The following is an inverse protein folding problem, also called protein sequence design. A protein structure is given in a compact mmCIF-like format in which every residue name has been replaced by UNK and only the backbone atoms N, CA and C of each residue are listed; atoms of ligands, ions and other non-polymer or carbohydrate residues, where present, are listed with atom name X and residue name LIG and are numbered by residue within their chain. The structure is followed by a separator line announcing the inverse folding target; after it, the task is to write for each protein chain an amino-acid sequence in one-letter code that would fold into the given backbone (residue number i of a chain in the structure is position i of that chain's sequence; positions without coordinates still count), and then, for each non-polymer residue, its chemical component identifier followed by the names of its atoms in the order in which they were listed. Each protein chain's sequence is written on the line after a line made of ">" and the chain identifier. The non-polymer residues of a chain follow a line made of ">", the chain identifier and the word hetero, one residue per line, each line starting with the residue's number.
data_IF_458540125759
#
_entry.id   IF_458540125759
#
_cell.length_a   1.000
_cell.length_b   1.000
_cell.length_c   1.000
_cell.angle_alpha   90.00
_cell.angle_beta   90.00
_cell.angle_gamma   90.00
#
_symmetry.space_group_name_H-M   'P 1'
#
loop_
_entity.id
_entity.type
_entity.pdbx_description
1 polymer ?
#
# COMPACT_ATOMS: atom_id res chain seq x y z
N UNK A 1 -13.75 41.99 -1.89
CA UNK A 1 -13.55 41.63 -2.73
C UNK A 1 -12.17 40.53 -2.73
N UNK A 2 -12.14 40.15 -1.48
CA UNK A 2 -10.56 39.52 -1.42
C UNK A 2 -11.43 37.93 0.10
N UNK A 3 -11.95 37.15 -0.30
CA UNK A 3 -12.90 36.16 0.73
C UNK A 3 -13.04 35.15 0.00
N UNK A 4 -13.03 34.88 -1.25
CA UNK A 4 -13.49 33.79 -2.18
C UNK A 4 -12.66 32.38 -2.27
N UNK A 5 -10.94 32.83 -1.86
CA UNK A 5 -9.47 32.07 -2.46
C UNK A 5 -9.23 31.38 -0.95
N UNK A 6 -10.06 31.22 0.01
CA UNK A 6 -9.75 30.99 1.48
C UNK A 6 -10.38 29.33 1.96
N UNK A 7 -11.74 29.93 1.05
CA UNK A 7 -12.39 28.99 1.37
C UNK A 7 -12.21 27.62 0.77
N UNK A 8 -11.41 27.77 -0.80
CA UNK A 8 -10.78 26.74 -1.63
C UNK A 8 -9.52 25.80 -1.13
N UNK A 9 -8.99 26.38 -0.04
CA UNK A 9 -8.23 25.85 0.58
C UNK A 9 -8.52 24.83 1.45
N UNK A 10 -9.73 25.19 1.91
CA UNK A 10 -10.14 24.44 3.80
C UNK A 10 -11.12 23.01 2.87
N UNK A 11 -11.69 23.11 1.51
CA UNK A 11 -12.13 21.53 0.53
C UNK A 11 -11.24 20.48 0.43
N UNK A 12 -9.73 21.15 0.43
CA UNK A 12 -8.54 20.39 0.52
C UNK A 12 -8.21 19.57 1.43
N UNK A 13 -8.70 19.83 2.88
CA UNK A 13 -8.31 19.52 4.17
C UNK A 13 -9.56 18.72 4.59
N UNK A 14 -10.87 18.40 3.51
CA UNK A 14 -12.19 17.40 3.46
C UNK A 14 -11.62 16.17 2.68
N UNK A 15 -10.74 16.36 2.36
CA UNK A 15 -10.04 15.10 1.37
C UNK A 15 -8.59 14.42 2.13
N UNK A 16 -8.25 15.30 3.18
CA UNK A 16 -7.91 14.68 4.25
C UNK A 16 -8.33 13.61 5.44
N UNK A 17 -9.89 13.49 5.48
CA UNK A 17 -10.41 13.15 5.95
C UNK A 17 -10.57 11.18 5.33
N UNK A 18 -9.66 11.28 4.36
CA UNK A 18 -9.79 9.94 3.45
C UNK A 18 -7.94 9.42 4.27
N UNK A 19 -7.59 10.23 4.62
CA UNK A 19 -6.12 9.35 5.21
C UNK A 19 -6.38 8.42 6.54
N UNK A 20 -7.70 8.33 7.08
CA UNK A 20 -8.06 7.27 8.13
C UNK A 20 -8.71 5.80 7.22
N UNK A 21 -9.42 6.40 6.11
CA UNK A 21 -9.95 5.42 5.41
C UNK A 21 -8.86 4.55 4.50
N UNK A 22 -7.85 5.26 3.95
CA UNK A 22 -6.82 4.90 3.33
C UNK A 22 -5.94 3.98 4.77
N UNK A 23 -5.69 4.48 5.72
CA UNK A 23 -5.03 3.69 6.91
C UNK A 23 -6.04 2.49 7.29
N UNK A 24 -7.40 2.36 6.93
CA UNK A 24 -7.95 1.04 7.03
C UNK A 24 -7.94 0.24 6.25
N UNK A 25 -8.03 0.95 4.67
CA UNK A 25 -7.78 -0.06 3.50
C UNK A 25 -6.21 -0.37 3.76
N UNK A 26 -5.07 0.19 4.08
CA UNK A 26 -3.70 -0.72 4.34
C UNK A 26 -4.19 -1.57 5.38
N UNK A 27 -4.40 -1.74 6.36
CA UNK A 27 -4.68 -2.44 7.30
C UNK A 27 -5.53 -4.03 6.79
N UNK A 28 -6.53 -3.40 5.83
CA UNK A 28 -7.09 -4.95 5.05
C UNK A 28 -6.53 -5.32 3.74
N UNK A 29 -5.71 -4.66 2.92
CA UNK A 29 -4.76 -4.84 2.00
C UNK A 29 -3.64 -5.72 2.54
N UNK A 30 -2.91 -5.54 3.72
CA UNK A 30 -1.59 -5.78 4.05
C UNK A 30 -2.04 -6.75 5.43
N UNK A 31 -3.34 -6.95 5.43
CA UNK A 31 -3.59 -7.33 7.09
C UNK A 31 -3.85 -8.81 6.82
N UNK A 32 -4.63 -9.22 5.73
CA UNK A 32 -5.56 -10.36 5.17
C UNK A 32 -4.59 -10.69 4.04
N UNK A 33 -3.52 -10.82 3.06
CA UNK A 33 -3.03 -11.10 2.01
C UNK A 33 -1.94 -12.07 2.51
N UNK A 34 -2.12 -13.34 3.13
CA UNK A 34 -1.56 -14.47 2.93
C UNK A 34 -2.16 -15.60 4.74
N UNK A 35 -3.29 -15.75 4.44
CA UNK A 35 -3.61 -16.68 5.24
C UNK A 35 -3.84 -17.78 4.02
N UNK A 36 -4.00 -17.93 3.34
CA UNK A 36 -4.34 -19.26 2.81
C UNK A 36 -4.36 -18.96 0.69
N UNK A 37 -3.62 -18.05 0.45
CA UNK A 37 -3.62 -17.92 -1.24
C UNK A 37 -2.29 -18.61 -1.69
N UNK A 38 -1.10 -18.57 -1.02
CA UNK A 38 0.10 -19.43 -1.71
C UNK A 38 -0.21 -21.19 -1.44
N UNK A 39 -0.93 -21.63 -2.09
CA UNK A 39 -1.40 -23.52 -2.32
C UNK A 39 -0.78 -22.77 -3.86
N UNK A 40 0.58 -23.09 -4.25
CA UNK A 40 1.47 -23.31 -5.51
C UNK A 40 0.09 -24.26 -6.13
N UNK A 41 -0.19 -24.22 -7.15
CA UNK A 41 -1.42 -25.21 -7.68
C UNK A 41 -0.36 -26.29 -7.80
N UNK A 42 -1.18 -27.51 -7.17
CA UNK A 42 -0.82 -29.01 -7.76
C UNK A 42 0.26 -29.28 -8.94
N UNK A 43 0.96 -28.69 -8.99
CA UNK A 43 1.75 -28.36 -10.68
C UNK A 43 1.55 -29.79 -11.03
N UNK A 44 1.08 -30.04 -12.30
CA UNK A 44 0.38 -31.79 -13.25
C UNK A 44 2.47 -31.16 -14.14
N UNK A 45 2.40 -32.78 -14.61
CA UNK A 45 4.32 -33.02 -14.74
C UNK A 45 3.88 -31.77 -16.09
N UNK A 46 2.98 -31.94 -16.83
CA UNK A 46 2.57 -31.29 -18.18
C UNK A 46 3.16 -29.37 -17.64
N UNK A 47 3.16 -29.08 -16.21
CA UNK A 47 2.83 -27.86 -16.09
C UNK A 47 4.73 -27.73 -15.40
N UNK A 48 5.22 -28.93 -15.03
CA UNK A 48 6.15 -28.53 -14.48
C UNK A 48 7.54 -28.63 -15.81
N UNK A 49 7.28 -29.44 -16.79
CA UNK A 49 8.24 -29.47 -17.98
C UNK A 49 7.48 -29.68 -19.10
N UNK A 50 6.78 -28.73 -19.94
CA UNK A 50 5.81 -28.75 -20.84
C UNK A 50 6.82 -29.32 -22.21
N UNK A 51 7.91 -29.12 -22.12
CA UNK A 51 8.87 -29.35 -22.95
C UNK A 51 9.24 -31.06 -23.40
N UNK A 52 9.28 -31.29 -21.80
CA UNK A 52 9.53 -32.88 -21.62
C UNK A 52 8.30 -33.51 -21.92
N UNK A 53 6.60 -32.96 -21.39
CA UNK A 53 5.59 -33.66 -21.88
C UNK A 53 5.61 -34.48 -23.38
N UNK A 54 6.32 -33.82 -24.43
CA UNK A 54 5.97 -34.00 -26.03
C UNK A 54 7.31 -34.87 -26.13
N UNK A 55 7.94 -35.32 -25.08
CA UNK A 55 9.18 -36.14 -25.45
C UNK A 55 8.43 -37.57 -25.27
N UNK A 56 7.49 -38.11 -25.97
CA UNK A 56 7.31 -39.46 -25.86
C UNK A 56 8.17 -40.21 -26.53
N UNK A 57 9.14 -41.21 -25.63
CA UNK A 57 9.54 -42.44 -25.74
C UNK A 57 9.18 -43.41 -26.16
N UNK A 58 8.08 -43.30 -27.18
CA UNK A 58 7.28 -44.40 -27.29
C UNK A 58 7.92 -45.08 -28.49
N UNK A 59 8.32 -44.42 -29.19
CA UNK A 59 9.16 -44.91 -30.89
C UNK A 59 10.39 -44.40 -31.06
N UNK A 60 10.85 -44.21 -30.62
CA UNK A 60 12.47 -44.04 -30.76
C UNK A 60 13.52 -45.31 -29.80
N UNK A 61 14.28 -46.27 -30.78
CA UNK A 61 14.48 -47.10 -29.82
C UNK A 61 14.31 -48.67 -29.74
N UNK A 62 13.00 -49.10 -30.40
CA UNK A 62 12.10 -49.96 -30.67
C UNK A 62 13.24 -51.25 -30.74
N UNK A 63 13.65 -50.85 -31.85
CA UNK A 63 14.44 -52.06 -32.32
C UNK A 63 15.76 -52.24 -31.77
N UNK A 64 16.47 -51.58 -30.56
CA UNK A 64 17.68 -51.61 -30.35
C UNK A 64 17.32 -51.44 -28.74
N UNK A 65 17.15 -52.35 -28.01
CA UNK A 65 17.02 -52.47 -26.50
C UNK A 65 17.90 -51.66 -25.38
N UNK A 66 19.50 -51.86 -25.65
CA UNK A 66 20.45 -51.26 -25.33
C UNK A 66 20.47 -49.72 -24.96
N UNK A 67 19.65 -49.00 -26.91
CA UNK A 67 19.20 -47.43 -26.94
C UNK A 67 18.58 -47.22 -26.52
N UNK A 68 17.06 -48.24 -26.01
CA UNK A 68 15.99 -47.74 -25.15
C UNK A 68 16.38 -47.16 -23.63
N UNK A 69 17.22 -48.23 -23.27
CA UNK A 69 17.76 -47.90 -21.51
C UNK A 69 18.10 -46.87 -21.34
N UNK A 70 19.35 -46.55 -22.67
CA UNK A 70 19.87 -45.53 -22.11
C UNK A 70 18.99 -44.47 -22.30
N UNK A 71 18.02 -44.02 -23.22
CA UNK A 71 17.34 -42.82 -22.80
C UNK A 71 16.38 -42.76 -21.64
N UNK A 72 15.38 -44.24 -21.63
CA UNK A 72 14.90 -43.68 -20.71
C UNK A 72 15.65 -43.39 -19.02
N UNK A 73 16.93 -43.79 -19.24
CA UNK A 73 18.10 -43.23 -17.84
C UNK A 73 17.83 -41.70 -18.34
N UNK A 74 18.38 -41.14 -19.26
CA UNK A 74 18.43 -39.88 -19.43
C UNK A 74 17.19 -38.90 -19.44
N UNK A 75 15.82 -39.30 -19.54
CA UNK A 75 14.72 -38.80 -19.20
C UNK A 75 14.57 -38.65 -17.76
N UNK A 76 14.75 -39.56 -17.13
CA UNK A 76 14.57 -39.64 -15.64
C UNK A 76 15.69 -38.06 -15.28
N UNK A 77 17.05 -38.75 -15.29
CA UNK A 77 18.11 -38.08 -15.29
C UNK A 77 17.08 -36.11 -15.22
N UNK A 78 16.91 -36.33 -16.55
CA UNK A 78 16.23 -34.60 -17.07
C UNK A 78 15.23 -34.22 -15.46
N UNK A 79 14.49 -35.15 -15.86
CA UNK A 79 12.94 -34.96 -14.40
C UNK A 79 13.23 -34.87 -13.20
N UNK A 80 14.43 -35.32 -12.81
CA UNK A 80 15.33 -35.16 -11.64
C UNK A 80 15.63 -34.03 -11.38
N UNK A 81 17.21 -33.60 -12.44
CA UNK A 81 17.21 -31.92 -12.27
C UNK A 81 15.99 -31.09 -12.31
N UNK A 82 14.93 -31.01 -13.53
CA UNK A 82 13.64 -30.14 -13.47
C UNK A 82 12.96 -29.97 -11.95
N UNK A 83 12.66 -30.76 -11.45
CA UNK A 83 12.22 -31.38 -9.88
C UNK A 83 13.24 -30.46 -8.86
N UNK A 84 14.31 -30.63 -9.23
CA UNK A 84 15.34 -30.26 -7.78
C UNK A 84 15.42 -28.41 -8.04
N UNK A 85 15.16 -28.07 -9.34
CA UNK A 85 15.28 -26.95 -10.00
C UNK A 85 14.17 -26.18 -9.57
N UNK A 86 12.90 -26.74 -9.55
CA UNK A 86 11.52 -26.19 -9.07
C UNK A 86 11.76 -26.02 -7.56
N UNK A 87 11.85 -26.95 -6.98
CA UNK A 87 12.16 -26.89 -5.40
C UNK A 87 13.18 -25.79 -4.74
N UNK A 88 13.87 -25.46 -5.53
CA UNK A 88 15.30 -24.38 -5.33
C UNK A 88 14.60 -23.15 -5.73
N UNK A 89 13.64 -22.87 -6.83
CA UNK A 89 12.99 -21.76 -7.20
C UNK A 89 12.22 -21.68 -6.66
N UNK A 90 10.94 -22.39 -5.73
CA UNK A 90 9.97 -22.15 -4.73
C UNK A 90 10.63 -21.67 -3.32
N UNK A 91 11.43 -22.61 -3.18
CA UNK A 91 11.98 -22.04 -1.67
C UNK A 91 13.11 -20.32 -1.90
N UNK A 92 13.09 -20.27 -3.03
CA UNK A 92 14.25 -18.92 -3.42
C UNK A 92 13.17 -17.81 -3.68
N UNK A 93 11.88 -18.06 -4.01
CA UNK A 93 10.59 -17.18 -4.41
C UNK A 93 9.78 -16.72 -3.06
N UNK A 94 9.80 -18.03 -2.50
CA UNK A 94 8.94 -17.67 -1.28
C UNK A 94 9.74 -16.95 0.04
N UNK A 95 11.34 -16.68 -0.51
CA UNK A 95 11.75 -16.00 0.73
C UNK A 95 11.66 -14.86 -0.14
N UNK A 96 11.85 -14.52 -1.32
CA UNK A 96 11.53 -13.43 -1.68
C UNK A 96 11.09 -12.55 -1.16
N UNK A 97 9.37 -13.27 -1.85
CA UNK A 97 8.22 -12.48 -1.22
C UNK A 97 7.93 -11.94 0.09
N UNK A 98 8.27 -12.97 1.23
CA UNK A 98 8.68 -12.63 2.25
C UNK A 98 9.37 -11.67 2.68
N UNK A 99 10.71 -11.77 2.18
CA UNK A 99 11.41 -10.31 2.45
C UNK A 99 10.96 -8.88 1.98
N UNK A 100 10.08 -8.62 0.58
CA UNK A 100 9.78 -7.83 -0.02
C UNK A 100 8.47 -7.60 1.07
N UNK A 101 7.43 -8.35 1.21
CA UNK A 101 5.98 -8.59 2.07
C UNK A 101 6.59 -7.54 3.69
N UNK A 102 7.41 -7.96 4.53
CA UNK A 102 8.26 -7.80 5.27
C UNK A 102 8.53 -6.04 5.48
N UNK A 103 9.11 -5.97 4.33
CA UNK A 103 9.67 -4.54 4.15
C UNK A 103 8.43 -3.72 3.58
N UNK A 104 7.30 -3.94 2.93
CA UNK A 104 6.33 -3.25 2.55
C UNK A 104 5.09 -2.99 3.44
N UNK A 105 5.09 -4.03 4.35
CA UNK A 105 4.71 -3.62 5.81
C UNK A 105 5.36 -2.75 6.67
N UNK A 106 6.49 -2.63 7.04
CA UNK A 106 7.49 -1.84 7.47
C UNK A 106 6.63 -0.57 7.08
N UNK A 107 7.36 -0.46 5.91
CA UNK A 107 6.89 1.01 5.12
C UNK A 107 5.53 1.72 5.69
N UNK A 108 4.53 0.64 5.52
CA UNK A 108 3.00 1.11 5.53
C UNK A 108 3.37 1.61 6.74
N UNK A 109 3.49 0.51 7.80
CA UNK A 109 3.60 0.63 9.32
C UNK A 109 3.71 2.21 9.66
N UNK A 110 5.38 2.34 9.66
CA UNK A 110 5.66 3.90 9.23
C UNK A 110 5.18 4.95 8.58
N UNK A 111 4.18 4.71 7.80
CA UNK A 111 3.67 5.75 6.85
C UNK A 111 2.11 6.33 8.05
N UNK A 112 1.49 4.97 8.41
CA UNK A 112 0.65 5.05 9.22
C UNK A 112 0.71 6.27 10.52
N UNK A 113 2.02 5.83 11.05
CA UNK A 113 2.11 6.88 12.22
C UNK A 113 2.92 7.91 11.89
N UNK A 114 3.08 8.50 10.92
CA UNK A 114 3.19 9.63 10.67
C UNK A 114 1.78 10.39 10.33
N UNK A 115 0.88 9.61 9.54
CA UNK A 115 -0.57 10.11 9.40
C UNK A 115 -0.89 10.79 10.28
N UNK A 116 -1.11 9.69 11.87
CA UNK A 116 -1.79 9.46 13.20
C UNK A 116 -1.12 11.54 14.01
N UNK A 117 0.17 11.26 13.63
CA UNK A 117 0.80 12.34 14.52
C UNK A 117 0.33 13.34 13.27
N UNK A 118 0.54 13.82 11.87
CA UNK A 118 -0.29 14.79 11.28
C UNK A 118 -1.32 15.23 11.48
N UNK A 119 -2.71 13.88 11.78
CA UNK A 119 -3.81 14.56 12.10
C UNK A 119 -4.01 15.09 13.66
N UNK A 120 -3.07 14.60 14.50
CA UNK A 120 -2.78 15.37 16.29
C UNK A 120 -2.47 16.56 16.24
N UNK A 121 -1.61 17.12 15.08
CA UNK A 121 -1.26 18.40 14.84
C UNK A 121 -2.46 19.03 14.14
N UNK A 122 -3.15 19.09 12.81
CA UNK A 122 -3.97 19.46 12.43
C UNK A 122 -5.11 19.94 13.50
N UNK A 123 -5.49 18.57 14.30
CA UNK A 123 -6.91 18.88 15.29
C UNK A 123 -6.16 19.51 16.44
N UNK A 124 -4.80 19.97 16.91
CA UNK A 124 -4.90 20.61 17.85
C UNK A 124 -4.23 22.73 16.76
N UNK A 125 -3.47 22.57 15.44
CA UNK A 125 -3.84 23.85 14.98
C UNK A 125 -5.53 24.26 14.67
N UNK A 126 -5.98 23.65 14.18
CA UNK A 126 -7.59 23.66 14.20
C UNK A 126 -8.46 24.20 15.12
N UNK A 127 -7.88 23.45 16.49
CA UNK A 127 -8.77 24.27 17.64
C UNK A 127 -8.22 25.48 18.14
N UNK A 128 -6.50 26.01 17.97
CA UNK A 128 -6.10 26.95 18.22
C UNK A 128 -7.00 28.00 17.30
N UNK A 129 -7.08 27.96 16.09
CA UNK A 129 -8.04 28.63 14.90
C UNK A 129 -8.89 29.25 15.78
N UNK A 130 -9.62 27.83 15.52
CA UNK A 130 -11.16 28.36 16.40
C UNK A 130 -11.67 29.22 17.36
N UNK A 131 -10.23 28.63 18.55
CA UNK A 131 -10.49 29.87 19.75
C UNK A 131 -10.22 31.01 19.81
N UNK A 132 -8.81 31.28 18.53
CA UNK A 132 -8.75 32.80 18.16
C UNK A 132 -9.69 33.15 18.04
N UNK A 133 -10.60 32.82 16.34
CA UNK A 133 -11.38 33.27 15.61
C UNK A 133 -12.71 33.57 16.55
N UNK A 134 -13.13 32.92 17.91
CA UNK A 134 -13.84 33.32 18.54
C UNK A 134 -13.67 34.44 19.53
N UNK A 135 -12.40 34.65 19.98
CA UNK A 135 -11.40 35.28 21.12
C UNK A 135 -11.52 37.24 19.92
N UNK A 136 -11.03 37.07 18.85
CA UNK A 136 -11.23 38.24 17.91
C UNK A 136 -12.43 38.66 17.37
N UNK A 137 -13.66 37.64 17.42
CA UNK A 137 -14.97 37.97 17.06
C UNK A 137 -15.65 38.72 18.64
N UNK A 138 -15.37 38.76 19.53
CA UNK A 138 -15.75 39.15 20.93
C UNK A 138 -14.59 40.48 20.92
N UNK A 139 -13.32 40.84 20.55
CA UNK A 139 -13.12 42.29 20.71
C UNK A 139 -13.19 43.03 19.29
N UNK A 140 -13.75 42.21 18.44
CA UNK A 140 -14.31 42.97 17.28
C UNK A 140 -15.51 43.45 17.59
N UNK A 141 -16.61 43.15 18.70
CA UNK A 141 -17.92 43.51 18.94
C UNK A 141 -17.33 44.76 19.96
N UNK A 142 -16.24 44.55 21.13
CA UNK A 142 -16.38 45.58 21.84
C UNK A 142 -15.42 47.05 21.26
N UNK A 143 -14.61 46.48 20.12
CA UNK A 143 -14.11 47.54 19.75
C UNK A 143 -15.25 48.69 18.36
N UNK A 144 -15.59 47.95 17.93
CA UNK A 144 -17.28 48.90 17.46
C UNK A 144 -17.91 49.52 18.35
N UNK A 145 -18.03 49.32 19.46
CA UNK A 145 -18.58 49.80 20.63
C UNK A 145 -17.52 50.89 20.59
N UNK A 146 -16.31 50.96 21.15
CA UNK A 146 -15.53 51.93 20.96
C UNK A 146 -15.31 52.96 19.95
N UNK A 147 -15.01 52.34 19.26
CA UNK A 147 -15.41 53.29 17.64
C UNK A 147 -16.41 54.31 17.73
N UNK A 148 -17.68 53.68 17.58
CA UNK A 148 -19.10 54.45 17.87
C UNK A 148 -18.96 55.33 18.65
N UNK A 149 -18.19 55.39 20.25
CA UNK A 149 -17.90 55.94 20.98
C UNK A 149 -17.29 57.28 21.06
N UNK A 150 -15.84 57.25 20.49
CA UNK A 150 -15.01 57.91 19.75
C UNK A 150 -15.50 59.13 18.59
N UNK A 151 -16.39 58.49 17.99
CA UNK A 151 -17.01 59.43 17.06
C UNK A 151 -18.04 60.46 17.54
N UNK A 152 -18.95 59.83 17.97
CA UNK A 152 -19.99 60.73 19.04
C UNK A 152 -18.97 61.53 19.73
N UNK A 153 -17.69 61.75 20.54
CA UNK A 153 -16.82 62.67 20.90
C UNK A 153 -16.02 63.45 19.86
N UNK A 154 -16.79 63.46 18.62
CA UNK A 154 -15.94 64.47 17.68
C UNK A 154 -13.93 63.94 17.33
N UNK A 155 -13.77 62.53 17.84
CA UNK A 155 -12.30 62.13 17.30
C UNK A 155 -12.29 61.37 16.27
N UNK A 156 -12.07 61.72 15.05
CA UNK A 156 -12.00 61.16 13.72
C UNK A 156 -10.83 60.25 13.64
N UNK A 157 -10.89 59.66 12.68
CA UNK A 157 -9.93 58.52 12.41
C UNK A 157 -8.61 59.57 11.52
N UNK A 158 -8.01 59.48 11.19
CA UNK A 158 -6.18 60.13 10.85
C UNK A 158 -6.44 58.95 9.59
#
# INVERSE_FOLDING_TARGET
>A
MKDATLISGFQDIYYLGDFKKIGELLKVLFGDICSGFCTLPQQSLLQIAPGLANLSVTDCGKDDPDLKEEMEKQFVDLLSEELKLQETVGAEHSLHMNVTFREARRSASQYQREAEKCNAAIETCEGARERAETLLSKEKKITLLWERRAKLLGWERE
#
